data_IF_177245175588
#
_entry.id   IF_177245175588
#
_cell.length_a   1.000
_cell.length_b   1.000
_cell.length_c   1.000
_cell.angle_alpha   90.00
_cell.angle_beta   90.00
_cell.angle_gamma   90.00
#
_symmetry.space_group_name_H-M   'P 1'
#
loop_
_entity.id
_entity.type
_entity.pdbx_description
1 polymer ?
#
# COMPACT_ATOMS: atom_id res chain seq x y z
N UNK A 1 13.11 21.71 -32.20
CA UNK A 1 13.78 22.02 -31.14
C UNK A 1 13.34 22.49 -29.29
N UNK A 2 12.55 23.19 -29.47
CA UNK A 2 12.12 23.50 -28.03
C UNK A 2 11.45 22.53 -27.37
N UNK A 3 10.68 21.65 -27.74
CA UNK A 3 10.36 20.40 -26.91
C UNK A 3 11.29 19.80 -26.30
N UNK A 4 12.41 19.29 -26.98
CA UNK A 4 13.62 18.27 -26.94
C UNK A 4 14.48 19.08 -25.88
N UNK A 5 14.53 20.46 -25.68
CA UNK A 5 15.37 21.11 -24.43
C UNK A 5 14.36 20.70 -23.25
N UNK A 6 12.94 21.13 -23.53
CA UNK A 6 12.14 21.03 -22.63
C UNK A 6 11.56 19.46 -22.12
N UNK A 7 12.17 18.54 -22.48
CA UNK A 7 12.26 16.78 -22.31
C UNK A 7 13.97 17.11 -21.90
N UNK A 8 14.82 17.24 -21.88
CA UNK A 8 16.09 17.13 -21.55
C UNK A 8 16.59 17.86 -20.40
N UNK A 9 15.68 19.33 -20.11
CA UNK A 9 15.59 19.83 -18.42
C UNK A 9 14.76 19.59 -17.58
N UNK A 10 13.90 19.04 -17.65
CA UNK A 10 13.26 18.52 -16.80
C UNK A 10 13.67 16.80 -16.73
N UNK A 11 13.43 15.74 -17.46
CA UNK A 11 14.20 14.33 -17.48
C UNK A 11 16.05 14.66 -16.43
N UNK A 12 16.49 15.12 -16.14
CA UNK A 12 17.76 15.26 -15.73
C UNK A 12 17.44 15.87 -14.18
N UNK A 13 16.55 16.82 -13.53
CA UNK A 13 16.17 16.84 -12.39
C UNK A 13 15.42 15.38 -11.60
N UNK A 14 14.97 15.12 -12.53
CA UNK A 14 13.81 13.63 -12.69
C UNK A 14 14.24 12.31 -12.37
N UNK A 15 15.50 12.36 -13.15
CA UNK A 15 16.43 11.37 -12.92
C UNK A 15 17.37 11.07 -12.06
N UNK A 16 17.70 12.62 -11.33
CA UNK A 16 18.49 12.38 -10.31
C UNK A 16 17.44 12.12 -9.37
N UNK A 17 16.04 12.53 -9.00
CA UNK A 17 15.25 12.54 -7.95
C UNK A 17 15.11 11.03 -8.14
N UNK A 18 14.78 10.51 -9.03
CA UNK A 18 14.47 9.17 -9.32
C UNK A 18 15.31 8.24 -8.47
N UNK A 19 16.98 8.46 -8.66
CA UNK A 19 17.88 7.77 -8.59
C UNK A 19 18.40 7.71 -6.97
N UNK A 20 17.54 8.78 -6.95
CA UNK A 20 17.81 9.08 -4.95
C UNK A 20 17.10 8.38 -4.34
N UNK A 21 15.71 8.36 -5.00
CA UNK A 21 14.46 7.35 -4.65
C UNK A 21 14.83 5.89 -4.66
N UNK A 22 15.13 6.03 -5.55
CA UNK A 22 15.50 4.29 -5.89
C UNK A 22 16.64 3.59 -4.96
N UNK A 23 17.42 4.70 -4.17
CA UNK A 23 18.41 4.12 -3.12
C UNK A 23 18.26 4.37 -2.21
N UNK A 24 17.61 5.50 -1.37
CA UNK A 24 17.18 5.35 -0.40
C UNK A 24 15.40 5.46 0.13
N UNK A 25 14.69 5.28 -0.75
CA UNK A 25 13.18 4.79 -0.64
C UNK A 25 12.86 3.61 -1.11
N UNK A 26 13.63 3.13 -2.20
CA UNK A 26 12.65 1.55 -2.24
C UNK A 26 13.19 1.51 -3.70
N UNK A 27 13.86 0.02 -3.90
CA UNK A 27 14.67 -0.11 -4.96
C UNK A 27 13.64 -0.90 -6.23
N UNK A 28 12.90 -1.59 -5.86
CA UNK A 28 11.64 -2.56 -6.74
C UNK A 28 10.65 -1.60 -6.69
N UNK A 29 11.00 -1.19 -8.01
CA UNK A 29 9.41 -0.22 -8.63
C UNK A 29 8.65 -0.90 -8.97
N UNK A 30 8.52 -2.32 -9.64
CA UNK A 30 8.01 -3.18 -10.17
C UNK A 30 6.70 -3.40 -9.02
N UNK A 31 7.37 -4.04 -7.91
CA UNK A 31 6.28 -3.78 -6.57
C UNK A 31 5.54 -2.73 -6.35
N UNK A 32 6.29 -1.49 -6.48
CA UNK A 32 5.55 -0.07 -6.07
C UNK A 32 4.37 0.19 -7.43
N UNK A 33 4.32 -0.23 -8.37
CA UNK A 33 3.67 0.07 -9.49
C UNK A 33 2.17 -1.18 -9.35
N UNK A 34 2.18 -2.29 -8.84
CA UNK A 34 1.45 -3.11 -8.77
C UNK A 34 0.71 -2.99 -7.18
N UNK A 35 1.50 -2.24 -6.23
CA UNK A 35 1.36 -1.32 -4.55
C UNK A 35 0.01 -0.43 -5.28
N UNK A 36 0.54 0.21 -6.00
CA UNK A 36 -0.56 1.36 -5.87
C UNK A 36 -1.54 1.03 -6.68
N UNK A 37 -1.96 0.03 -8.51
CA UNK A 37 -2.65 -0.20 -8.52
C UNK A 37 -3.84 -0.59 -7.56
N UNK A 38 -3.42 -1.86 -7.20
CA UNK A 38 -3.95 -2.13 -5.49
C UNK A 38 -4.63 -1.09 -5.12
N UNK A 39 -4.12 -0.45 -4.04
CA UNK A 39 -4.71 0.64 -3.50
C UNK A 39 -5.89 2.06 -4.47
N UNK A 40 -5.38 2.07 -5.95
CA UNK A 40 -6.00 2.53 -6.18
C UNK A 40 -7.33 2.08 -6.44
N UNK A 41 -7.46 0.53 -6.89
CA UNK A 41 -8.78 0.26 -6.84
C UNK A 41 -9.39 -0.15 -5.43
N UNK A 42 -8.71 -0.76 -4.40
CA UNK A 42 -9.35 -0.32 -3.28
C UNK A 42 -10.02 1.12 -2.84
N UNK A 43 -9.53 2.46 -2.99
CA UNK A 43 -10.01 3.63 -3.00
C UNK A 43 -11.10 3.81 -3.95
N UNK A 44 -10.83 3.28 -5.14
CA UNK A 44 -12.11 3.30 -6.15
C UNK A 44 -13.49 2.44 -5.08
N UNK A 45 -12.99 1.48 -5.20
CA UNK A 45 -14.10 1.02 -4.48
C UNK A 45 -14.97 1.02 -3.02
N UNK A 46 -14.33 1.42 -2.08
CA UNK A 46 -14.86 2.27 -0.99
C UNK A 46 -15.27 3.61 -1.30
N UNK A 47 -14.62 4.33 -2.52
CA UNK A 47 -15.33 5.56 -3.02
C UNK A 47 -17.35 5.11 -3.37
N UNK A 48 -17.22 4.13 -3.99
CA UNK A 48 -18.60 3.74 -4.71
C UNK A 48 -19.27 3.35 -3.36
N UNK A 49 -19.01 2.67 -2.25
CA UNK A 49 -19.85 2.67 -1.22
C UNK A 49 -19.97 3.71 -0.48
N UNK A 50 -19.44 4.29 -0.26
CA UNK A 50 -19.47 5.55 0.68
C UNK A 50 -20.42 6.49 -0.14
N UNK A 51 -20.41 6.44 -1.35
CA UNK A 51 -20.69 7.36 -2.49
C UNK A 51 -22.79 6.76 -2.36
N UNK A 52 -23.01 5.44 -2.33
CA UNK A 52 -23.76 5.00 -2.61
C UNK A 52 -24.83 5.39 -1.19
N UNK A 53 -24.07 5.33 -0.24
CA UNK A 53 -24.62 5.27 1.05
C UNK A 53 -24.67 7.11 1.79
N UNK A 54 -24.61 7.62 0.36
CA UNK A 54 -24.28 9.19 1.14
C UNK A 54 -23.61 9.54 2.12
N UNK A 55 -22.29 9.00 2.58
CA UNK A 55 -21.54 9.29 3.88
C UNK A 55 -20.08 9.59 3.50
N UNK A 56 -20.16 10.71 2.91
CA UNK A 56 -18.96 10.95 2.39
C UNK A 56 -18.47 12.06 3.33
N UNK A 57 -17.72 11.29 4.23
CA UNK A 57 -16.75 11.65 5.60
C UNK A 57 -15.61 12.03 5.13
N UNK A 58 -14.87 13.24 5.77
CA UNK A 58 -13.67 14.11 5.82
C UNK A 58 -12.63 12.75 6.17
N UNK A 59 -13.31 11.75 7.00
CA UNK A 59 -12.24 10.75 7.62
C UNK A 59 -11.51 9.84 5.92
N UNK A 60 -12.12 9.75 5.29
CA UNK A 60 -12.15 8.79 4.45
C UNK A 60 -11.41 8.99 3.31
N UNK A 61 -10.66 10.20 3.76
CA UNK A 61 -9.18 11.30 2.85
C UNK A 61 -8.75 10.94 3.92
N UNK A 62 -8.70 10.83 5.14
CA UNK A 62 -7.14 11.07 6.56
C UNK A 62 -7.13 9.74 6.44
N UNK A 63 -8.23 8.48 5.80
CA UNK A 63 -7.71 6.95 5.89
C UNK A 63 -6.72 6.67 5.23
N UNK A 64 -6.93 7.36 3.62
CA UNK A 64 -6.25 7.14 2.52
C UNK A 64 -4.43 8.02 2.99
N UNK A 65 -4.42 8.83 3.26
CA UNK A 65 -3.34 9.95 3.78
C UNK A 65 -2.35 8.68 4.64
N UNK A 66 -3.03 8.08 5.74
CA UNK A 66 -2.38 7.13 6.84
C UNK A 66 -1.74 5.93 5.88
N UNK A 67 -2.45 5.06 5.04
CA UNK A 67 -2.02 4.36 4.40
C UNK A 67 -0.77 4.89 3.19
N UNK A 68 -1.28 6.19 2.84
CA UNK A 68 0.44 6.74 2.02
C UNK A 68 1.47 6.71 3.22
N UNK A 69 1.84 7.03 4.23
CA UNK A 69 2.32 7.41 4.96
C UNK A 69 2.31 6.36 5.81
N UNK A 70 2.15 4.95 5.84
CA UNK A 70 2.45 4.09 6.53
C UNK A 70 2.94 3.11 5.81
N UNK A 71 2.90 2.72 4.91
CA UNK A 71 3.39 2.07 3.18
C UNK A 71 4.79 2.59 2.92
N UNK A 72 4.64 3.96 2.59
CA UNK A 72 5.87 4.62 2.81
C UNK A 72 7.08 4.32 3.84
N UNK A 73 6.60 4.52 4.83
CA UNK A 73 7.89 4.54 5.84
C UNK A 73 7.81 2.47 6.00
N UNK A 74 7.17 1.90 5.82
CA UNK A 74 7.45 0.56 5.49
C UNK A 74 8.13 0.05 4.46
N UNK A 75 7.75 0.81 3.48
CA UNK A 75 9.21 0.62 2.20
C UNK A 75 10.61 0.75 2.58
N UNK A 76 10.16 1.94 2.85
CA UNK A 76 12.08 2.79 3.41
C UNK A 76 12.99 1.89 4.40
N UNK A 77 11.92 1.17 5.30
CA UNK A 77 12.27 0.67 6.51
C UNK A 77 12.62 -0.52 5.60
N UNK A 78 11.69 -1.09 5.09
CA UNK A 78 12.36 -2.59 4.55
C UNK A 78 13.87 -2.61 3.07
N UNK A 79 13.79 -1.19 2.04
CA UNK A 79 15.07 -1.03 1.96
C UNK A 79 16.12 -0.72 3.10
N UNK A 80 16.16 -0.08 3.73
CA UNK A 80 17.37 -0.25 4.61
C UNK A 80 18.23 -1.32 5.22
N UNK A 81 16.81 -2.20 5.90
CA UNK A 81 17.40 -3.55 6.28
C UNK A 81 17.85 -4.51 5.01
N UNK A 82 17.33 -4.30 3.82
CA UNK A 82 17.57 -5.27 3.17
C UNK A 82 18.80 -4.70 2.15
N UNK A 83 19.04 -3.45 2.45
CA UNK A 83 20.76 -2.97 1.62
C UNK A 83 21.59 -2.48 2.65
N UNK A 84 21.58 -2.52 4.08
CA UNK A 84 23.09 -2.40 4.74
C UNK A 84 23.55 -3.49 4.73
N UNK A 85 24.88 -2.39 4.80
CA UNK A 85 26.45 -2.39 4.77
C UNK A 85 26.67 -3.00 5.86
N UNK A 86 27.63 -3.98 6.42
CA UNK A 86 28.63 -3.87 7.18
C UNK A 86 29.95 -4.38 6.75
N UNK A 87 30.88 -3.33 7.34
CA UNK A 87 32.41 -3.54 6.77
C UNK A 87 32.30 -3.42 5.61
N UNK A 88 31.52 -2.88 4.69
CA UNK A 88 31.76 -3.09 3.25
C UNK A 88 30.98 -3.92 2.41
N UNK A 89 30.12 -4.81 3.02
CA UNK A 89 29.44 -5.70 2.72
C UNK A 89 28.02 -6.13 2.93
N UNK A 90 27.20 -6.41 1.92
CA UNK A 90 25.83 -6.35 2.01
C UNK A 90 25.03 -7.28 3.10
N UNK A 91 24.65 -7.17 4.11
CA UNK A 91 24.22 -8.07 4.79
C UNK A 91 23.41 -9.26 4.50
N UNK A 92 23.31 -10.13 3.55
CA UNK A 92 22.03 -11.01 2.82
C UNK A 92 21.06 -11.72 3.88
N UNK A 93 21.33 -12.10 4.99
CA UNK A 93 20.74 -12.12 6.06
C UNK A 93 19.21 -12.04 6.35
N UNK A 94 19.04 -10.48 5.61
CA UNK A 94 17.80 -10.23 6.61
C UNK A 94 17.78 -9.54 4.59
N UNK A 95 17.73 -9.87 3.61
CA UNK A 95 17.04 -9.87 2.30
C UNK A 95 15.32 -10.75 2.35
N UNK A 96 15.10 -11.59 3.36
CA UNK A 96 13.66 -12.04 3.52
C UNK A 96 12.65 -10.88 3.80
N UNK A 97 13.52 -9.53 4.75
CA UNK A 97 12.63 -9.30 5.54
C UNK A 97 11.59 -7.88 4.21
N UNK A 98 12.40 -7.90 3.36
CA UNK A 98 11.67 -6.93 2.41
C UNK A 98 10.86 -7.99 1.54
N UNK A 99 10.97 -8.98 1.05
CA UNK A 99 9.82 -9.47 0.58
C UNK A 99 8.58 -10.03 1.76
N UNK A 100 8.97 -10.14 2.95
CA UNK A 100 7.71 -9.99 4.11
C UNK A 100 7.04 -8.89 3.59
N UNK A 101 7.77 -7.62 3.88
CA UNK A 101 6.97 -6.24 4.16
C UNK A 101 6.02 -5.98 2.63
N UNK A 102 6.47 -6.36 1.31
CA UNK A 102 5.70 -6.53 0.10
C UNK A 102 5.00 -7.53 0.33
N UNK A 103 4.52 -8.31 0.97
CA UNK A 103 3.77 -9.35 1.08
C UNK A 103 2.82 -9.01 1.94
N UNK A 104 2.81 -8.29 2.88
CA UNK A 104 2.53 -8.17 3.84
C UNK A 104 1.41 -7.07 3.59
N UNK A 105 2.05 -5.97 2.79
CA UNK A 105 1.36 -5.06 2.49
C UNK A 105 0.24 -5.21 1.38
N UNK A 106 0.75 -6.24 0.30
CA UNK A 106 -0.05 -6.67 -0.97
C UNK A 106 -1.20 -7.74 -0.37
N UNK A 107 -1.01 -8.45 0.63
CA UNK A 107 -2.00 -8.68 1.52
C UNK A 107 -2.93 -8.37 1.74
N UNK A 108 -2.70 -6.78 2.92
CA UNK A 108 -3.69 -5.87 3.24
C UNK A 108 -4.32 -5.30 2.32
N UNK A 109 -3.90 -4.94 1.21
CA UNK A 109 -4.75 -4.52 0.36
C UNK A 109 -5.77 -5.22 -0.55
N UNK A 110 -5.34 -6.57 -0.28
CA UNK A 110 -6.16 -7.39 -1.08
C UNK A 110 -7.48 -8.13 0.31
N UNK A 111 -6.92 -8.08 1.15
CA UNK A 111 -7.61 -8.04 1.86
C UNK A 111 -9.21 -6.65 2.14
N UNK A 112 -8.74 -5.83 1.85
CA UNK A 112 -9.15 -4.21 2.01
C UNK A 112 -10.52 -4.37 1.08
N UNK A 113 -9.77 -4.89 -0.77
CA UNK A 113 -10.64 -4.77 -1.85
C UNK A 113 -11.48 -6.08 -1.57
N UNK A 114 -11.59 -6.99 -1.07
CA UNK A 114 -12.12 -8.19 -0.70
C UNK A 114 -13.52 -8.13 0.27
N UNK A 115 -13.27 -6.93 1.12
CA UNK A 115 -14.12 -6.49 2.11
C UNK A 115 -15.00 -6.03 1.24
N UNK A 116 -14.69 -4.19 0.73
CA UNK A 116 -15.53 -3.92 -0.45
C UNK A 116 -16.40 -4.38 -1.76
N UNK A 117 -15.82 -5.34 -2.40
CA UNK A 117 -16.28 -6.42 -3.32
C UNK A 117 -17.45 -7.06 -2.37
N UNK A 118 -17.06 -7.22 -1.73
CA UNK A 118 -18.46 -8.19 -0.67
C UNK A 118 -19.46 -7.37 -0.27
N UNK A 119 -19.17 -6.02 -0.09
CA UNK A 119 -20.33 -5.19 0.52
C UNK A 119 -20.96 -4.50 -0.92
N UNK A 120 -20.49 -4.34 -1.86
CA UNK A 120 -21.28 -4.19 -3.37
C UNK A 120 -22.04 -5.25 -3.58
N UNK A 121 -21.07 -6.28 -3.21
CA UNK A 121 -22.06 -8.14 -4.02
C UNK A 121 -21.74 -8.49 -2.91
N UNK A 122 -22.42 -8.97 -2.25
CA UNK A 122 -22.74 -10.17 -1.58
C UNK A 122 -22.20 -11.36 -1.46
N UNK A 123 -22.07 -12.66 -1.08
CA UNK A 123 -21.91 -13.48 -1.18
C UNK A 123 -20.86 -14.12 -2.72
N UNK A 124 -19.63 -13.24 -2.48
CA UNK A 124 -18.84 -13.27 -3.64
C UNK A 124 -17.62 -14.23 -3.05
N UNK A 125 -16.88 -13.85 -1.68
CA UNK A 125 -16.35 -14.90 -1.36
C UNK A 125 -16.84 -16.19 0.07
N UNK A 126 -16.31 -16.89 -0.22
CA UNK A 126 -16.63 -18.15 0.82
C UNK A 126 -17.06 -17.46 2.20
N UNK A 127 -17.87 -17.72 3.20
CA UNK A 127 -18.36 -17.03 4.29
C UNK A 127 -17.33 -17.26 5.32
N UNK A 128 -16.10 -18.24 5.31
CA UNK A 128 -15.77 -18.48 6.97
C UNK A 128 -14.34 -17.60 6.02
N UNK A 129 -13.72 -17.02 5.08
CA UNK A 129 -12.97 -15.90 5.10
C UNK A 129 -13.40 -14.76 5.59
N UNK A 130 -14.72 -14.29 5.01
CA UNK A 130 -15.34 -13.09 5.59
C UNK A 130 -15.49 -13.13 6.66
N UNK A 131 -15.78 -13.58 8.08
CA UNK A 131 -16.25 -13.99 9.01
C UNK A 131 -14.78 -13.68 9.57
N UNK A 132 -13.73 -14.06 9.48
CA UNK A 132 -12.24 -14.14 9.94
C UNK A 132 -11.91 -12.22 9.63
N UNK A 133 -12.11 -12.40 8.52
CA UNK A 133 -12.04 -10.51 8.42
C UNK A 133 -12.87 -9.52 9.38
N UNK A 134 -13.59 -9.42 8.82
CA UNK A 134 -15.09 -8.64 9.86
C UNK A 134 -15.00 -8.99 11.29
N UNK A 135 -13.96 -9.81 11.72
CA UNK A 135 -13.55 -9.79 13.35
C UNK A 135 -12.14 -8.87 13.68
N UNK A 136 -11.40 -8.48 12.74
CA UNK A 136 -10.33 -7.73 12.88
C UNK A 136 -10.96 -5.99 12.34
N UNK A 137 -10.52 -5.07 13.25
CA UNK A 137 -10.73 -3.70 12.76
C UNK A 137 -9.42 -3.29 11.53
N UNK A 138 -9.91 -2.81 10.37
CA UNK A 138 -9.09 -2.85 9.07
C UNK A 138 -8.32 -1.98 9.28
N UNK A 139 -8.27 -1.08 10.51
CA UNK A 139 -6.91 -0.26 10.86
C UNK A 139 -6.10 -0.31 12.01
N UNK A 140 -7.29 -1.05 13.17
CA UNK A 140 -6.08 -1.02 14.46
C UNK A 140 -5.53 -2.73 14.39
N UNK A 141 -6.02 -3.53 13.68
CA UNK A 141 -5.93 -5.06 13.80
C UNK A 141 -6.20 -5.54 15.33
N UNK A 142 -6.98 -4.54 15.88
CA UNK A 142 -7.75 -5.15 17.18
C UNK A 142 -9.20 -6.22 16.80
N UNK A 143 -9.25 -7.40 17.74
CA UNK A 143 -10.00 -7.39 17.91
C UNK A 143 -11.81 -6.50 18.50
N UNK A 144 -12.83 -6.78 16.98
CA UNK A 144 -14.24 -5.79 16.97
C UNK A 144 -14.82 -6.09 18.50
N UNK A 145 -14.78 -6.14 19.60
CA UNK A 145 -15.57 -6.34 20.42
C UNK A 145 -16.97 -6.87 20.14
N UNK A 146 -17.74 -8.19 20.46
CA UNK A 146 -18.73 -9.07 19.92
C UNK A 146 -19.34 -7.77 21.33
N UNK A 147 -20.02 -7.20 20.69
CA UNK A 147 -21.20 -6.60 21.41
C UNK A 147 -22.42 -7.71 21.14
N UNK A 148 -22.42 -8.26 22.45
CA UNK A 148 -23.51 -9.07 22.88
C UNK A 148 -25.22 -8.34 22.70
N UNK A 149 -25.68 -8.51 21.91
CA UNK A 149 -27.00 -7.83 21.19
C UNK A 149 -27.55 -6.69 21.06
#
# INVERSE_FOLDING_TARGET
MRHFRLVFIVSLPVNAILNFCSVYIFSDWEFVRYLVVAMVLDTALGFIIHWRNKDLSSKAYGMIAKKIITYSAALILSNIVTNFTIHGERVGTLEWFGTFVCTMLMVRETLSIIENIEEISPGTFPKAIIKRLKLFDSETGERIPKNKK
#
